data_IF_426205312010
#
_entry.id   IF_426205312010
#
_cell.length_a   1.000
_cell.length_b   1.000
_cell.length_c   1.000
_cell.angle_alpha   90.00
_cell.angle_beta   90.00
_cell.angle_gamma   90.00
#
_symmetry.space_group_name_H-M   'P 1'
#
loop_
_entity.id
_entity.type
_entity.pdbx_description
1 polymer ?
#
# COMPACT_ATOMS: atom_id res chain seq x y z
N UNK A 1 14.15 -32.19 -27.18
CA UNK A 1 13.91 -33.73 -25.94
C UNK A 1 12.61 -33.52 -24.95
N UNK A 2 12.10 -33.48 -24.98
CA UNK A 2 10.80 -34.73 -24.49
C UNK A 2 10.92 -34.71 -23.52
N UNK A 3 10.17 -34.46 -22.49
CA UNK A 3 9.23 -35.48 -21.76
C UNK A 3 8.49 -34.55 -20.91
N UNK A 4 7.12 -34.72 -20.99
CA UNK A 4 5.45 -35.07 -20.78
C UNK A 4 5.57 -35.68 -19.11
N UNK A 5 4.60 -36.00 -18.60
CA UNK A 5 3.97 -36.77 -17.29
C UNK A 5 3.22 -35.42 -16.99
N UNK A 6 2.23 -35.90 -17.05
CA UNK A 6 0.74 -36.58 -16.23
C UNK A 6 0.03 -36.38 -15.12
N UNK A 7 -1.36 -36.32 -15.41
CA UNK A 7 -2.09 -35.05 -14.37
C UNK A 7 -2.15 -36.40 -13.17
N UNK A 8 -2.51 -35.84 -12.17
CA UNK A 8 -4.09 -36.83 -10.94
C UNK A 8 -4.88 -36.01 -10.68
N UNK A 9 -5.85 -36.74 -11.18
CA UNK A 9 -7.01 -36.27 -10.70
C UNK A 9 -7.17 -36.64 -9.48
N UNK A 10 -7.75 -36.15 -8.38
CA UNK A 10 -8.43 -36.64 -7.01
C UNK A 10 -9.55 -35.79 -6.89
N UNK A 11 -10.54 -36.53 -7.17
CA UNK A 11 -12.45 -36.10 -6.99
C UNK A 11 -12.45 -36.43 -5.25
N UNK A 12 -13.14 -35.25 -4.81
CA UNK A 12 -13.80 -35.56 -3.37
C UNK A 12 -14.79 -35.16 -3.21
N UNK A 13 -15.83 -35.69 -3.46
CA UNK A 13 -17.64 -35.74 -3.04
C UNK A 13 -17.43 -35.91 -1.23
N UNK A 14 -17.96 -34.41 -0.93
CA UNK A 14 -18.59 -34.58 0.37
C UNK A 14 -20.11 -33.96 0.27
N UNK A 15 -20.72 -34.58 0.08
CA UNK A 15 -22.82 -33.70 0.18
C UNK A 15 -22.66 -33.83 1.27
N UNK A 16 -23.98 -32.95 1.74
CA UNK A 16 -25.18 -32.85 2.37
C UNK A 16 -24.77 -32.64 3.86
N UNK A 17 -25.96 -31.58 4.53
CA UNK A 17 -27.00 -32.28 5.43
C UNK A 17 -27.44 -30.58 5.57
N UNK A 18 -28.61 -30.27 5.82
CA UNK A 18 -29.70 -30.01 5.66
C UNK A 18 -30.68 -30.33 6.79
N UNK A 19 -30.83 -29.69 7.39
CA UNK A 19 -31.99 -29.92 8.86
C UNK A 19 -32.50 -28.91 8.96
N UNK A 20 -33.64 -28.81 8.81
CA UNK A 20 -35.00 -27.84 8.68
C UNK A 20 -35.78 -27.93 10.30
N UNK A 21 -36.08 -26.73 10.49
CA UNK A 21 -37.57 -27.09 11.48
C UNK A 21 -37.23 -25.63 12.37
N UNK A 22 -38.63 -24.83 11.42
CA UNK A 22 -40.19 -24.73 11.80
C UNK A 22 -40.19 -24.31 13.16
N UNK A 23 -41.03 -24.00 14.00
CA UNK A 23 -42.37 -22.86 13.59
C UNK A 23 -42.21 -21.93 15.48
N UNK A 24 -42.48 -21.24 15.43
CA UNK A 24 -43.73 -20.24 15.29
C UNK A 24 -43.73 -18.79 16.05
N UNK A 25 -44.03 -17.70 16.20
CA UNK A 25 -45.34 -17.08 16.49
C UNK A 25 -45.25 -16.16 17.70
N UNK A 26 -45.06 -15.02 17.58
CA UNK A 26 -45.72 -13.65 17.99
C UNK A 26 -45.36 -13.10 19.16
N UNK A 27 -45.50 -11.71 18.97
CA UNK A 27 -46.06 -10.50 19.31
C UNK A 27 -44.80 -9.34 19.56
N UNK A 28 -44.66 -8.26 19.15
CA UNK A 28 -44.17 -6.69 19.55
C UNK A 28 -45.14 -6.26 20.57
N UNK A 29 -45.36 -5.35 20.92
CA UNK A 29 -43.89 -4.13 20.88
C UNK A 29 -43.11 -3.71 21.89
N UNK A 30 -42.32 -2.56 21.60
CA UNK A 30 -42.16 -1.32 22.77
C UNK A 30 -40.31 -1.34 22.40
N UNK A 31 -40.14 -0.18 21.79
CA UNK A 31 -39.32 1.12 22.45
C UNK A 31 -38.12 1.11 23.51
N UNK A 32 -36.85 1.17 23.24
CA UNK A 32 -36.37 2.10 23.49
C UNK A 32 -34.95 1.52 23.73
N UNK A 33 -33.96 3.06 23.21
CA UNK A 33 -32.70 3.50 23.38
C UNK A 33 -31.59 2.92 23.00
N UNK A 34 -30.87 3.32 22.09
CA UNK A 34 -28.97 3.40 21.81
C UNK A 34 -28.45 2.97 22.76
N UNK A 35 -27.95 1.90 22.61
CA UNK A 35 -26.34 1.64 23.06
C UNK A 35 -25.23 1.02 22.25
N UNK A 36 -24.37 2.25 21.97
CA UNK A 36 -23.17 2.72 21.06
C UNK A 36 -22.20 1.27 21.70
N UNK A 37 -22.51 0.13 21.37
CA UNK A 37 -21.20 -0.76 21.20
C UNK A 37 -20.09 -0.58 20.21
N UNK A 38 -18.99 0.31 20.54
CA UNK A 38 -17.97 0.48 20.11
C UNK A 38 -16.86 -0.90 20.20
N UNK A 39 -17.01 -1.11 19.11
CA UNK A 39 -16.03 -2.33 19.13
C UNK A 39 -14.70 -1.40 19.51
N UNK A 40 -13.64 -2.15 20.63
CA UNK A 40 -12.82 -1.45 20.68
C UNK A 40 -12.12 -1.64 19.87
N UNK A 41 -10.91 -1.04 19.10
CA UNK A 41 -9.67 -1.32 18.39
C UNK A 41 -8.56 -1.75 19.56
N UNK A 42 -7.97 -2.96 19.59
CA UNK A 42 -6.51 -2.85 20.13
C UNK A 42 -5.96 -1.36 19.74
N UNK A 43 -5.88 -0.45 21.47
CA UNK A 43 -4.64 0.25 21.39
C UNK A 43 -3.55 0.07 21.49
N UNK A 44 -2.50 -0.37 20.14
CA UNK A 44 -1.37 -0.23 20.35
C UNK A 44 -0.62 1.12 20.75
N UNK A 45 -0.20 0.91 21.97
CA UNK A 45 0.69 1.86 22.76
C UNK A 45 1.35 3.16 21.67
N UNK A 46 0.82 4.51 22.01
CA UNK A 46 1.37 5.42 21.51
C UNK A 46 3.05 5.90 21.57
N UNK A 47 3.82 5.65 21.64
CA UNK A 47 5.19 6.08 21.67
C UNK A 47 4.89 7.03 21.11
N UNK A 48 5.29 8.74 21.82
CA UNK A 48 5.24 9.63 21.10
C UNK A 48 6.48 9.45 20.47
N UNK A 49 6.30 10.02 19.04
CA UNK A 49 7.71 9.51 18.01
C UNK A 49 7.30 11.09 17.32
N UNK A 50 8.77 11.63 17.43
CA UNK A 50 8.76 13.00 17.18
C UNK A 50 8.24 13.11 15.32
N UNK A 51 7.88 14.42 14.80
CA UNK A 51 6.87 14.42 13.65
C UNK A 51 7.80 13.71 12.81
N UNK A 52 7.19 13.09 11.95
CA UNK A 52 7.86 11.92 11.06
C UNK A 52 7.92 12.46 9.72
N UNK A 53 8.94 12.87 9.60
CA UNK A 53 9.75 13.89 8.32
C UNK A 53 8.89 13.22 7.08
N UNK A 54 9.33 11.93 7.08
CA UNK A 54 8.49 11.28 6.03
C UNK A 54 7.09 10.86 5.68
N UNK A 55 6.29 11.46 6.17
CA UNK A 55 4.69 10.90 6.40
C UNK A 55 4.42 12.76 5.31
N UNK A 56 3.11 12.62 4.51
CA UNK A 56 2.97 13.16 3.62
C UNK A 56 2.64 12.68 2.43
N UNK A 57 2.64 13.85 1.87
CA UNK A 57 2.28 13.64 0.20
C UNK A 57 3.75 14.86 -0.55
N UNK A 58 4.39 14.09 -1.74
CA UNK A 58 5.52 14.05 -2.33
C UNK A 58 5.05 14.36 -4.17
N UNK A 59 5.30 15.52 -4.76
CA UNK A 59 5.46 15.55 -5.63
C UNK A 59 6.21 16.18 -6.54
N UNK A 60 6.32 15.54 -7.82
CA UNK A 60 7.24 15.92 -8.66
C UNK A 60 7.35 15.51 -10.32
N UNK A 61 8.29 15.86 -11.32
CA UNK A 61 8.35 15.23 -12.25
C UNK A 61 10.23 14.44 -12.89
N UNK A 62 10.31 13.52 -12.86
CA UNK A 62 11.39 12.88 -12.74
C UNK A 62 11.78 12.30 -14.40
N UNK A 63 13.26 12.36 -14.86
CA UNK A 63 13.69 12.28 -16.07
C UNK A 63 13.06 10.43 -16.17
N UNK A 64 12.69 10.22 -17.64
CA UNK A 64 12.25 9.22 -18.38
C UNK A 64 13.44 8.91 -19.59
N UNK A 65 13.78 7.57 -19.32
CA UNK A 65 14.70 7.40 -21.45
C UNK A 65 14.47 7.71 -22.61
N UNK A 66 12.57 7.77 -22.36
CA UNK A 66 12.52 7.18 -24.08
C UNK A 66 10.54 8.27 -23.74
N UNK A 67 10.57 8.68 -22.93
CA UNK A 67 9.48 9.91 -22.69
C UNK A 67 9.80 11.27 -22.30
N UNK A 68 9.19 12.71 -22.71
CA UNK A 68 9.54 13.42 -21.63
C UNK A 68 9.64 13.44 -20.58
N UNK A 69 9.17 12.84 -19.59
CA UNK A 69 9.30 12.65 -18.18
C UNK A 69 8.36 11.51 -17.89
N UNK A 70 8.45 11.74 -16.27
CA UNK A 70 6.93 10.60 -15.18
C UNK A 70 6.81 12.06 -14.38
N UNK A 71 5.87 12.15 -14.15
CA UNK A 71 4.96 12.90 -12.95
C UNK A 71 5.08 11.71 -12.04
N UNK A 72 5.18 11.87 -10.54
CA UNK A 72 5.07 11.19 -9.84
C UNK A 72 4.22 11.88 -8.67
N UNK A 73 3.61 10.92 -8.06
CA UNK A 73 3.07 11.72 -6.49
C UNK A 73 3.20 10.10 -5.53
N UNK A 74 3.62 10.61 -4.66
CA UNK A 74 4.12 9.81 -3.28
C UNK A 74 3.58 9.89 -2.28
N UNK A 75 2.58 9.66 -1.50
CA UNK A 75 1.77 9.47 -0.61
C UNK A 75 2.64 8.58 0.31
N UNK A 76 2.88 8.52 1.72
CA UNK A 76 3.34 7.43 2.96
C UNK A 76 2.52 8.36 4.18
N UNK A 77 1.62 7.32 4.70
CA UNK A 77 0.87 7.33 5.51
C UNK A 77 1.57 6.94 6.72
N UNK A 78 0.79 7.45 8.29
CA UNK A 78 1.87 7.22 9.52
C UNK A 78 1.37 5.63 9.94
N UNK A 79 0.39 4.71 9.28
CA UNK A 79 0.38 4.04 9.28
C UNK A 79 1.02 2.61 8.80
N UNK A 80 2.28 3.18 8.01
CA UNK A 80 3.42 2.45 7.11
C UNK A 80 3.07 2.03 5.65
N UNK A 81 2.02 2.28 5.56
CA UNK A 81 1.38 2.33 4.03
C UNK A 81 1.44 3.78 3.13
N UNK A 82 1.68 3.26 1.98
CA UNK A 82 2.08 4.07 0.96
C UNK A 82 1.28 4.00 -0.43
N UNK A 83 1.08 5.27 -1.35
CA UNK A 83 0.31 4.98 -2.79
C UNK A 83 1.08 5.59 -3.24
N UNK A 84 1.67 5.36 -4.81
CA UNK A 84 2.80 5.60 -5.70
C UNK A 84 1.53 5.75 -6.78
N UNK A 85 1.62 7.22 -7.48
CA UNK A 85 1.06 7.59 -8.41
C UNK A 85 2.18 7.73 -9.70
N UNK A 86 2.35 7.04 -11.30
CA UNK A 86 2.97 7.49 -11.95
C UNK A 86 2.43 7.62 -13.34
N UNK A 87 2.53 9.19 -14.01
CA UNK A 87 2.35 9.40 -14.88
C UNK A 87 3.31 9.48 -16.41
N UNK A 88 3.67 8.63 -17.05
CA UNK A 88 4.57 8.57 -17.72
C UNK A 88 3.90 9.95 -19.33
N UNK A 89 4.81 10.84 -19.45
CA UNK A 89 4.46 11.58 -20.46
C UNK A 89 4.09 11.34 -21.92
N UNK A 90 3.28 11.56 -22.44
CA UNK A 90 3.13 11.23 -23.93
C UNK A 90 3.27 9.61 -24.15
N UNK A 91 2.84 8.55 -23.11
CA UNK A 91 2.76 7.32 -23.76
C UNK A 91 1.14 7.41 -23.32
N UNK A 92 0.90 6.09 -24.37
CA UNK A 92 -0.54 6.06 -24.29
C UNK A 92 -0.63 4.80 -23.47
N UNK A 93 -1.48 5.02 -22.55
CA UNK A 93 -1.79 3.86 -21.22
C UNK A 93 -0.52 3.81 -20.27
N UNK A 94 -0.07 5.13 -20.46
CA UNK A 94 1.38 5.59 -19.11
C UNK A 94 1.14 6.03 -17.92
N UNK A 95 -0.28 5.29 -17.23
CA UNK A 95 -0.21 5.60 -15.90
C UNK A 95 -0.59 4.46 -14.96
N UNK A 96 0.13 4.48 -13.72
CA UNK A 96 0.80 3.62 -13.18
C UNK A 96 0.30 3.74 -11.48
N UNK A 97 -0.22 3.03 -10.95
CA UNK A 97 -0.30 3.07 -9.34
C UNK A 97 0.31 1.90 -8.85
N UNK A 98 0.85 2.47 -7.54
CA UNK A 98 1.51 1.16 -6.65
C UNK A 98 1.14 1.76 -5.27
N UNK A 99 1.18 0.48 -4.53
CA UNK A 99 0.40 0.39 -2.93
C UNK A 99 1.47 -0.62 -2.05
N UNK A 100 1.53 -0.30 -1.03
CA UNK A 100 1.97 -1.07 -0.15
C UNK A 100 2.44 -0.76 0.88
N UNK A 101 3.57 -1.69 1.90
CA UNK A 101 4.04 -0.77 2.74
C UNK A 101 5.59 -0.24 2.15
N UNK A 102 5.93 0.49 3.77
CA UNK A 102 7.14 1.17 3.63
C UNK A 102 7.82 1.07 4.78
N UNK A 103 9.69 0.66 4.41
CA UNK A 103 10.32 0.61 5.60
C UNK A 103 11.07 2.13 5.54
N UNK A 104 11.56 2.29 6.95
CA UNK A 104 12.13 3.50 7.00
C UNK A 104 13.50 3.05 7.62
N UNK A 105 14.36 3.72 7.26
CA UNK A 105 16.34 3.13 7.52
C UNK A 105 16.41 3.99 8.86
N UNK A 106 17.06 3.31 9.59
CA UNK A 106 17.48 3.25 10.97
C UNK A 106 17.76 5.00 11.83
N UNK A 107 18.72 5.29 10.60
CA UNK A 107 18.85 7.12 10.59
C UNK A 107 17.93 7.67 10.02
N UNK A 108 16.68 6.90 10.10
CA UNK A 108 15.39 7.86 9.62
C UNK A 108 15.63 8.91 8.04
N UNK A 109 16.34 8.49 7.34
CA UNK A 109 16.55 9.10 5.97
C UNK A 109 16.16 8.78 4.52
N UNK A 110 15.89 6.95 4.74
CA UNK A 110 15.71 6.86 3.55
C UNK A 110 14.33 5.81 3.85
N UNK A 111 13.41 5.82 3.14
CA UNK A 111 12.21 5.41 2.69
C UNK A 111 12.12 4.06 1.77
N UNK A 112 12.23 2.63 2.00
CA UNK A 112 12.10 1.47 0.82
C UNK A 112 10.71 1.52 0.57
N UNK A 113 9.60 1.61 -0.62
CA UNK A 113 8.35 1.13 -0.70
C UNK A 113 8.70 -0.42 -1.31
N UNK A 114 7.86 -1.29 -0.58
CA UNK A 114 7.51 -2.49 -0.66
C UNK A 114 6.10 -2.75 -1.19
N UNK A 115 6.09 -2.70 -2.71
CA UNK A 115 5.15 -2.83 -3.80
C UNK A 115 4.46 -4.03 -3.25
N UNK A 116 2.96 -4.36 -3.39
CA UNK A 116 2.82 -5.42 -3.29
C UNK A 116 2.42 -5.99 -5.11
N UNK A 117 3.00 -7.42 -5.12
CA UNK A 117 3.58 -8.10 -6.31
C UNK A 117 4.81 -7.43 -7.38
N UNK A 118 5.49 -6.89 -6.84
CA UNK A 118 6.58 -6.38 -7.09
C UNK A 118 7.76 -6.71 -5.86
N UNK A 119 8.95 -7.50 -6.40
CA UNK A 119 10.52 -7.80 -5.57
C UNK A 119 10.98 -6.96 -5.80
N UNK A 120 10.97 -5.71 -6.93
CA UNK A 120 11.69 -4.94 -6.80
C UNK A 120 11.57 -3.39 -5.70
N UNK A 121 12.44 -3.48 -4.23
CA UNK A 121 12.54 -2.47 -3.81
C UNK A 121 12.09 -0.78 -4.60
N UNK A 122 11.56 0.07 -4.57
CA UNK A 122 12.14 1.80 -4.80
C UNK A 122 12.32 2.35 -3.65
N UNK A 123 13.15 3.11 -3.27
CA UNK A 123 14.28 3.69 -2.64
C UNK A 123 14.10 5.45 -2.81
N UNK A 124 13.55 5.88 -0.96
CA UNK A 124 13.57 7.60 -1.44
C UNK A 124 14.39 7.62 -0.69
N UNK A 125 15.75 8.91 -0.43
CA UNK A 125 15.88 9.84 0.38
C UNK A 125 14.98 10.63 0.60
N UNK A 126 14.20 10.80 1.89
CA UNK A 126 13.60 12.01 2.31
C UNK A 126 14.33 12.93 3.26
N UNK A 127 13.75 14.35 3.09
CA UNK A 127 14.15 15.57 3.30
C UNK A 127 13.04 15.89 4.17
N UNK A 128 13.02 17.22 5.11
CA UNK A 128 12.07 17.93 5.43
C UNK A 128 10.77 18.20 4.55
N UNK A 129 11.39 19.01 3.55
CA UNK A 129 10.55 19.39 2.25
C UNK A 129 10.75 18.75 1.08
N UNK A 130 11.37 17.49 0.88
CA UNK A 130 11.44 16.68 -0.08
C UNK A 130 11.89 15.04 -0.01
N UNK A 131 11.47 14.37 -1.15
CA UNK A 131 11.92 13.40 -1.27
C UNK A 131 12.66 13.00 -2.73
N UNK A 132 13.82 12.26 -2.29
CA UNK A 132 14.47 11.85 -3.65
C UNK A 132 14.47 10.52 -4.38
N UNK A 133 14.29 10.26 -5.53
CA UNK A 133 14.15 8.75 -5.71
C UNK A 133 15.84 8.30 -6.32
N UNK A 134 15.99 7.37 -5.30
CA UNK A 134 17.49 6.88 -5.33
C UNK A 134 17.45 5.57 -5.71
N UNK A 135 18.73 4.92 -6.16
CA UNK A 135 18.60 3.32 -6.83
C UNK A 135 19.03 2.50 -5.47
N UNK A 136 19.52 2.82 -4.48
CA UNK A 136 19.45 2.09 -3.39
C UNK A 136 19.44 2.98 -1.88
N UNK A 137 19.32 2.42 -0.60
CA UNK A 137 19.49 3.14 0.55
C UNK A 137 21.21 3.46 0.92
N UNK A 138 21.44 5.11 1.12
CA UNK A 138 22.97 4.91 0.94
C UNK A 138 23.49 6.24 -0.09
N UNK A 139 22.80 5.76 -0.91
CA UNK A 139 23.18 7.13 -2.35
C UNK A 139 22.49 8.79 -2.33
N UNK A 140 23.39 9.42 -2.73
CA UNK A 140 23.69 10.16 -2.60
C UNK A 140 22.30 10.94 -3.95
N UNK A 141 21.50 12.32 -2.89
CA UNK A 141 20.20 12.56 -4.11
C UNK A 141 20.97 13.33 -5.73
N UNK A 142 20.12 13.15 -6.47
CA UNK A 142 20.18 13.48 -7.64
C UNK A 142 18.98 14.56 -7.74
N UNK A 143 19.05 16.00 -8.36
CA UNK A 143 18.41 17.34 -7.96
C UNK A 143 17.41 16.36 -9.21
N UNK A 144 17.16 16.30 -9.88
CA UNK A 144 16.75 15.52 -11.32
C UNK A 144 15.43 14.82 -10.92
N UNK A 145 15.74 14.11 -9.83
CA UNK A 145 14.73 12.90 -9.36
C UNK A 145 14.28 13.58 -7.43
N UNK A 146 13.90 14.96 -7.66
CA UNK A 146 13.06 15.33 -6.98
C UNK A 146 11.58 15.44 -6.42
N UNK A 147 11.07 15.11 -5.47
CA UNK A 147 9.51 15.26 -5.42
C UNK A 147 9.52 16.04 -4.28
N UNK A 148 8.83 17.14 -4.56
CA UNK A 148 8.69 18.10 -3.42
C UNK A 148 7.60 18.08 -1.98
N UNK A 149 7.74 18.16 -1.38
CA UNK A 149 6.69 17.79 -0.65
C UNK A 149 5.42 18.89 -0.30
N UNK A 150 4.23 18.72 -0.03
CA UNK A 150 2.95 19.51 -0.49
C UNK A 150 2.53 19.72 1.23
#
# INVERSE_FOLDING_TARGET
MKKMILPVLLTGLFAVSCSKKEEAKTETPQAVEADSTQQAQPEEAAKAEAPKKHVGEFSGKVPCADCPGIEMKLTLNEDGSFLLDETYLEKKDGQFNAKGSYEVSADGAFVTLKEEGNDKPRVFLVEEDAAYLVEKVGDAKKPDYKLAKK
#
